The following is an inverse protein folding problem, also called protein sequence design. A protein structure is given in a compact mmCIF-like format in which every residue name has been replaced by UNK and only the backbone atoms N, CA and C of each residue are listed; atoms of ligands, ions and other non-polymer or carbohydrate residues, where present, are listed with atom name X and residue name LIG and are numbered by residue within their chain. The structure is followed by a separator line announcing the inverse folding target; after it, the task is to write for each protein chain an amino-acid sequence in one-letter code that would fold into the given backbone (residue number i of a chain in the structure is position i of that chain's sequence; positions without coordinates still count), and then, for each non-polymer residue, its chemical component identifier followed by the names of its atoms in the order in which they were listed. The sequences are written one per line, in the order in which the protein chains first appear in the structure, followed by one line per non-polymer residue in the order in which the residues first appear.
data_IF_822937397955
#
_entry.id   IF_822937397955
#
_cell.length_a   1.000
_cell.length_b   1.000
_cell.length_c   1.000
_cell.angle_alpha   90.00
_cell.angle_beta   90.00
_cell.angle_gamma   90.00
#
_symmetry.space_group_name_H-M   'P 1'
#
loop_
_entity.id
_entity.type
_entity.pdbx_description
1 polymer ?
#
# COMPACT_ATOMS: atom_id res chain seq x y z
N UNK A 1 34.64 -22.14 -31.53
CA UNK A 1 34.58 -21.33 -32.15
C UNK A 1 34.28 -19.75 -31.78
N UNK A 2 33.02 -19.49 -31.29
CA UNK A 2 32.85 -18.11 -31.10
C UNK A 2 33.67 -17.65 -29.69
N UNK A 3 34.29 -18.50 -28.69
CA UNK A 3 35.03 -18.23 -27.70
C UNK A 3 36.46 -18.27 -27.99
N UNK A 4 36.31 -18.66 -29.46
CA UNK A 4 37.79 -18.44 -29.95
C UNK A 4 38.02 -17.16 -30.70
N UNK A 5 37.49 -16.58 -31.61
CA UNK A 5 36.66 -15.43 -31.95
C UNK A 5 36.82 -14.28 -30.96
N UNK A 6 37.07 -14.48 -29.89
CA UNK A 6 36.70 -13.02 -29.20
C UNK A 6 35.26 -12.78 -28.54
N UNK A 7 34.28 -13.59 -29.14
CA UNK A 7 32.93 -12.70 -28.72
C UNK A 7 32.25 -13.78 -27.49
N UNK A 8 32.75 -13.57 -26.36
CA UNK A 8 33.02 -14.12 -25.30
C UNK A 8 31.29 -14.35 -24.94
N UNK A 9 30.53 -13.29 -24.84
CA UNK A 9 29.33 -12.95 -24.78
C UNK A 9 28.33 -13.79 -25.31
N UNK A 10 28.59 -14.16 -26.34
CA UNK A 10 27.47 -14.62 -27.58
C UNK A 10 27.98 -16.16 -27.25
N UNK A 11 29.12 -16.44 -27.07
CA UNK A 11 29.51 -18.01 -27.22
C UNK A 11 29.04 -18.27 -24.97
N UNK A 12 29.00 -17.52 -24.36
CA UNK A 12 28.42 -18.07 -23.03
C UNK A 12 26.64 -18.32 -23.70
N UNK A 13 26.01 -17.42 -24.21
CA UNK A 13 24.65 -17.59 -24.61
C UNK A 13 23.80 -18.95 -25.73
N UNK A 14 24.98 -18.64 -26.38
CA UNK A 14 24.98 -20.49 -26.75
C UNK A 14 25.11 -22.12 -25.92
N UNK A 15 26.25 -21.51 -25.17
CA UNK A 15 26.54 -22.48 -23.99
C UNK A 15 25.27 -22.80 -23.17
N UNK A 16 24.82 -22.08 -22.78
CA UNK A 16 23.46 -21.95 -21.49
C UNK A 16 22.27 -22.60 -22.62
N UNK A 17 21.86 -22.09 -23.54
CA UNK A 17 20.94 -22.58 -24.60
C UNK A 17 21.39 -23.99 -24.92
N UNK A 18 22.69 -24.26 -25.06
CA UNK A 18 22.95 -25.86 -24.87
C UNK A 18 22.31 -27.02 -23.58
N UNK A 19 22.70 -26.25 -22.87
CA UNK A 19 22.82 -26.97 -21.01
C UNK A 19 21.44 -27.45 -21.03
N UNK A 20 20.50 -26.07 -21.23
CA UNK A 20 19.20 -26.25 -21.03
C UNK A 20 18.50 -27.16 -21.97
N UNK A 21 18.91 -27.61 -23.21
CA UNK A 21 18.31 -28.26 -24.36
C UNK A 21 18.47 -29.46 -23.80
N UNK A 22 19.68 -30.23 -22.90
CA UNK A 22 20.55 -31.26 -22.59
C UNK A 22 21.34 -30.97 -21.58
N UNK A 23 20.77 -31.32 -20.77
CA UNK A 23 22.04 -31.28 -19.33
C UNK A 23 22.87 -31.97 -19.82
N UNK A 24 23.41 -33.14 -20.33
CA UNK A 24 24.93 -33.95 -20.48
C UNK A 24 25.11 -32.73 -21.41
N UNK A 25 25.26 -31.95 -21.79
CA UNK A 25 26.44 -31.17 -22.61
C UNK A 25 26.90 -30.16 -21.42
N UNK A 26 26.92 -30.44 -20.27
CA UNK A 26 27.26 -29.54 -19.42
C UNK A 26 28.49 -29.69 -19.46
N UNK A 27 29.64 -28.47 -19.91
CA UNK A 27 31.24 -28.89 -19.82
C UNK A 27 31.45 -28.23 -18.61
N UNK A 28 31.94 -28.39 -17.07
CA UNK A 28 32.28 -27.55 -16.36
C UNK A 28 33.88 -26.99 -16.35
N UNK A 29 34.87 -27.30 -17.07
CA UNK A 29 35.92 -26.78 -17.32
C UNK A 29 36.10 -25.83 -18.95
N UNK A 30 34.59 -25.93 -19.86
CA UNK A 30 34.38 -25.01 -20.85
C UNK A 30 33.63 -23.85 -20.24
N UNK A 31 32.77 -24.09 -19.13
CA UNK A 31 31.78 -22.92 -18.11
C UNK A 31 33.06 -22.45 -17.55
N UNK A 32 33.72 -22.75 -16.73
CA UNK A 32 34.80 -21.91 -16.42
C UNK A 32 35.76 -21.29 -16.80
N UNK A 33 35.93 -21.29 -18.32
CA UNK A 33 36.90 -20.73 -19.12
C UNK A 33 35.99 -19.81 -19.74
N UNK A 34 34.75 -19.65 -20.03
CA UNK A 34 33.98 -18.66 -20.04
C UNK A 34 33.38 -17.56 -18.60
N UNK A 35 34.13 -17.89 -17.69
CA UNK A 35 34.03 -17.13 -16.65
C UNK A 35 32.55 -17.63 -15.86
N UNK A 36 31.97 -18.35 -16.27
CA UNK A 36 30.57 -19.01 -15.53
C UNK A 36 31.10 -20.05 -14.31
N UNK A 37 30.90 -18.87 -13.72
CA UNK A 37 31.14 -19.92 -11.90
C UNK A 37 29.68 -20.34 -11.46
N UNK A 38 30.54 -21.24 -10.94
CA UNK A 38 29.24 -22.28 -10.66
C UNK A 38 28.15 -21.81 -8.99
N UNK A 39 29.06 -20.68 -8.72
CA UNK A 39 28.39 -19.98 -7.57
C UNK A 39 27.32 -18.74 -8.41
N UNK A 40 26.86 -19.03 -9.30
CA UNK A 40 25.83 -18.05 -9.81
C UNK A 40 24.60 -18.12 -10.16
N UNK A 41 24.49 -19.37 -9.64
CA UNK A 41 22.94 -19.44 -8.92
C UNK A 41 22.13 -19.15 -8.22
N UNK A 42 23.11 -17.92 -6.95
CA UNK A 42 22.80 -17.17 -6.20
C UNK A 42 23.28 -16.35 -6.45
N UNK A 43 22.52 -14.97 -6.87
CA UNK A 43 22.73 -13.55 -6.46
C UNK A 43 22.14 -12.75 -7.59
N UNK A 44 20.84 -12.88 -7.67
CA UNK A 44 20.19 -11.20 -8.22
C UNK A 44 19.47 -10.88 -7.43
N UNK A 45 20.19 -10.00 -6.45
CA UNK A 45 19.34 -9.46 -5.33
C UNK A 45 20.11 -8.01 -5.51
N UNK A 46 18.98 -7.37 -6.02
CA UNK A 46 19.06 -5.51 -5.77
C UNK A 46 17.77 -5.37 -5.00
N UNK A 47 18.28 -4.92 -3.93
CA UNK A 47 17.22 -4.25 -2.71
C UNK A 47 16.83 -5.43 -1.86
N UNK A 48 17.68 -6.54 -1.82
CA UNK A 48 16.90 -7.62 -0.43
C UNK A 48 15.91 -8.49 -0.54
N UNK A 49 15.54 -8.12 -2.09
CA UNK A 49 14.39 -9.33 -2.90
C UNK A 49 15.33 -10.46 -3.96
N UNK A 50 14.65 -11.25 -4.09
CA UNK A 50 15.22 -12.45 -5.08
C UNK A 50 14.50 -12.56 -5.74
N UNK A 51 14.92 -11.99 -7.07
CA UNK A 51 14.02 -12.11 -8.70
C UNK A 51 14.24 -14.00 -8.49
N UNK A 52 13.39 -14.54 -7.83
CA UNK A 52 12.48 -15.46 -8.69
C UNK A 52 12.70 -15.88 -10.32
N UNK A 53 13.59 -16.29 -11.12
CA UNK A 53 13.08 -16.79 -12.41
C UNK A 53 12.24 -17.38 -12.40
N UNK A 54 10.78 -17.31 -13.03
CA UNK A 54 9.32 -17.61 -13.18
C UNK A 54 9.74 -18.52 -14.84
N UNK A 55 9.47 -20.09 -14.42
CA UNK A 55 8.65 -20.96 -15.63
C UNK A 55 6.91 -20.85 -15.45
N UNK A 56 7.21 -20.51 -16.79
CA UNK A 56 5.35 -20.34 -16.96
C UNK A 56 4.43 -20.71 -16.55
N UNK A 57 4.73 -22.52 -15.83
CA UNK A 57 4.08 -23.54 -15.01
C UNK A 57 3.95 -23.10 -13.49
N UNK A 58 5.12 -22.34 -12.89
CA UNK A 58 4.35 -22.15 -11.29
C UNK A 58 3.28 -21.21 -11.23
N UNK A 59 2.28 -21.81 -10.23
CA UNK A 59 1.32 -21.12 -9.91
C UNK A 59 2.00 -19.75 -9.14
N UNK A 60 1.06 -18.52 -9.20
CA UNK A 60 1.61 -17.31 -8.68
C UNK A 60 1.90 -17.43 -7.13
N UNK A 61 2.95 -17.24 -6.63
CA UNK A 61 3.24 -16.91 -5.15
C UNK A 61 2.10 -16.97 -4.63
N UNK A 62 1.17 -17.10 -3.95
CA UNK A 62 -0.15 -16.88 -2.90
C UNK A 62 0.21 -15.54 -2.36
N UNK A 63 -0.75 -14.74 -2.59
CA UNK A 63 -0.57 -13.51 -1.34
C UNK A 63 -0.29 -14.13 0.19
N UNK A 64 0.54 -13.47 0.76
CA UNK A 64 0.49 -13.89 2.09
C UNK A 64 -0.85 -13.53 2.88
N UNK A 65 -1.30 -14.40 3.66
CA UNK A 65 -2.76 -14.11 4.34
C UNK A 65 -2.02 -13.44 5.98
N UNK A 66 -2.03 -12.15 6.24
CA UNK A 66 -1.49 -11.82 7.50
C UNK A 66 -2.99 -11.48 8.19
N UNK A 67 -2.83 -12.11 9.46
CA UNK A 67 -3.91 -12.31 10.77
C UNK A 67 -3.48 -10.59 11.51
N UNK A 68 -3.32 -9.68 11.19
CA UNK A 68 -3.34 -8.55 12.00
C UNK A 68 -4.31 -8.73 13.40
N UNK A 69 -2.83 -8.16 14.38
CA UNK A 69 -3.30 -8.12 16.24
C UNK A 69 -3.64 -6.30 16.44
N UNK A 70 -3.15 -5.63 15.51
CA UNK A 70 -3.91 -3.91 14.95
C UNK A 70 -5.16 -4.02 15.37
N UNK A 71 -5.74 -2.79 16.27
CA UNK A 71 -7.21 -2.38 16.18
C UNK A 71 -7.28 -1.16 16.13
N UNK A 72 -8.51 -0.17 15.86
CA UNK A 72 -8.56 1.14 15.93
C UNK A 72 -8.41 1.49 17.10
N UNK A 73 -8.13 1.32 18.33
CA UNK A 73 -7.64 1.70 19.31
C UNK A 73 -5.82 2.10 19.52
N UNK A 74 -5.39 1.50 18.27
CA UNK A 74 -3.67 1.37 18.08
C UNK A 74 -4.04 2.50 16.83
N UNK A 75 -4.75 2.88 16.26
CA UNK A 75 -4.76 4.00 15.14
C UNK A 75 -4.91 5.69 16.14
N UNK A 76 -4.35 6.25 16.04
CA UNK A 76 -4.41 7.52 16.61
C UNK A 76 -5.11 8.47 15.96
N UNK A 77 -6.55 8.83 16.56
CA UNK A 77 -7.22 9.89 16.13
C UNK A 77 -8.37 9.66 14.80
N UNK A 78 -8.70 10.33 13.97
CA UNK A 78 -9.76 9.36 13.11
C UNK A 78 -11.03 9.11 13.51
N UNK A 79 -11.59 9.72 14.27
CA UNK A 79 -12.76 8.72 15.50
C UNK A 79 -13.71 8.64 14.38
N UNK A 80 -14.19 9.70 13.70
CA UNK A 80 -15.55 9.91 12.25
C UNK A 80 -15.07 9.07 11.69
N UNK A 81 -13.69 8.48 10.78
CA UNK A 81 -13.84 7.58 9.55
C UNK A 81 -13.96 6.63 10.70
N UNK A 82 -13.31 6.19 11.35
CA UNK A 82 -13.35 4.65 12.65
C UNK A 82 -15.03 4.54 12.41
N UNK A 83 -15.87 5.85 13.38
CA UNK A 83 -17.23 5.00 13.16
C UNK A 83 -17.94 4.85 11.86
N UNK A 84 -17.50 5.48 11.11
CA UNK A 84 -18.16 4.93 9.27
C UNK A 84 -17.89 4.31 9.16
N UNK A 85 -16.99 3.40 9.26
CA UNK A 85 -16.03 2.18 8.91
C UNK A 85 -16.48 1.25 9.76
N UNK A 86 -17.38 1.58 10.99
CA UNK A 86 -17.89 0.15 12.43
C UNK A 86 -19.19 0.42 11.97
N UNK A 87 -20.05 1.38 11.44
CA UNK A 87 -21.68 1.33 10.69
C UNK A 87 -21.66 0.95 9.23
N UNK A 88 -21.01 1.09 8.83
CA UNK A 88 -20.96 0.73 7.38
C UNK A 88 -20.33 -0.77 6.73
N UNK A 89 -19.69 -1.20 7.92
CA UNK A 89 -19.04 -2.78 7.59
C UNK A 89 -18.72 -3.22 9.10
N UNK A 90 -18.16 -3.09 9.87
CA UNK A 90 -18.32 -3.77 10.70
C UNK A 90 -20.41 -4.52 11.49
N UNK A 91 -20.60 -3.63 11.77
CA UNK A 91 -22.33 -4.14 12.26
C UNK A 91 -23.05 -4.52 10.96
N UNK A 92 -22.86 -4.41 9.66
CA UNK A 92 -23.16 -5.07 9.02
C UNK A 92 -22.46 -6.58 8.74
N UNK A 93 -21.72 -6.72 9.02
CA UNK A 93 -21.03 -8.33 9.00
C UNK A 93 -21.41 -8.81 10.52
N UNK A 94 -21.17 -8.16 11.43
CA UNK A 94 -21.94 -8.32 12.97
C UNK A 94 -23.15 -8.92 13.00
N UNK A 95 -24.04 -8.35 12.10
CA UNK A 95 -25.76 -8.87 12.46
C UNK A 95 -26.40 -8.55 10.87
N UNK A 96 -26.00 -9.67 10.02
CA UNK A 96 -26.08 -9.67 8.56
C UNK A 96 -27.81 -9.94 8.67
N UNK A 97 -28.59 -10.86 9.22
CA UNK A 97 -30.13 -10.10 9.32
C UNK A 97 -30.57 -9.35 9.77
N UNK A 98 -30.03 -7.99 10.63
CA UNK A 98 -30.80 -6.75 10.36
C UNK A 98 -30.38 -6.06 9.41
N UNK A 99 -29.68 -6.12 8.70
CA UNK A 99 -29.50 -5.77 7.01
C UNK A 99 -30.10 -6.51 6.28
N UNK A 100 -30.34 -7.16 6.27
CA UNK A 100 -31.24 -7.92 5.27
C UNK A 100 -32.90 -7.70 5.47
N UNK A 101 -33.27 -7.79 6.89
CA UNK A 101 -34.63 -7.34 7.03
C UNK A 101 -35.11 -5.70 6.30
N UNK A 102 -34.09 -5.21 6.86
CA UNK A 102 -34.31 -3.74 5.80
C UNK A 102 -34.09 -3.99 4.47
N UNK A 103 -33.74 -5.01 3.33
CA UNK A 103 -33.64 -5.07 2.15
C UNK A 103 -32.07 -4.37 1.83
N UNK A 104 -31.45 -4.42 2.50
CA UNK A 104 -30.22 -3.83 2.68
C UNK A 104 -29.23 -4.72 2.49
N UNK A 105 -28.50 -4.62 1.10
CA UNK A 105 -27.61 -5.61 0.53
C UNK A 105 -26.21 -5.50 1.32
N UNK A 106 -25.31 -6.43 1.86
CA UNK A 106 -24.39 -6.85 2.63
C UNK A 106 -23.22 -6.91 2.00
N UNK A 107 -22.51 -5.71 1.60
CA UNK A 107 -21.54 -6.17 0.04
C UNK A 107 -20.83 -5.23 -0.29
N UNK A 108 -20.03 -4.21 -1.34
CA UNK A 108 -19.50 -3.44 -2.05
C UNK A 108 -17.94 -3.26 -0.99
N UNK A 109 -17.90 -2.21 -1.83
CA UNK A 109 -16.12 -2.07 -1.18
C UNK A 109 -15.79 -0.49 -0.65
N UNK A 110 -15.26 -0.49 -0.33
CA UNK A 110 -14.57 1.24 0.43
C UNK A 110 -13.60 1.59 -0.59
N UNK A 111 -13.62 2.71 -0.84
CA UNK A 111 -12.90 3.68 -1.10
C UNK A 111 -12.04 4.62 -0.33
N UNK A 112 -11.20 4.34 0.27
CA UNK A 112 -9.95 5.45 1.20
C UNK A 112 -9.53 6.49 0.67
N UNK A 113 -9.54 7.91 0.58
CA UNK A 113 -8.69 8.25 -0.47
C UNK A 113 -8.32 9.66 0.93
N UNK A 114 -6.87 10.82 0.06
CA UNK A 114 -6.76 11.26 1.39
C UNK A 114 -4.88 11.80 0.94
N UNK A 115 -4.04 12.71 1.59
CA UNK A 115 -3.15 12.76 1.74
C UNK A 115 -1.97 11.81 1.83
N UNK A 116 -0.70 11.13 1.08
CA UNK A 116 0.09 10.47 1.19
C UNK A 116 0.44 10.42 2.68
N UNK A 117 1.10 9.04 3.15
CA UNK A 117 1.34 9.24 4.75
C UNK A 117 0.22 9.51 5.84
N UNK A 118 -0.84 9.72 5.50
CA UNK A 118 -2.47 9.88 6.70
C UNK A 118 -2.49 8.25 6.93
N UNK A 119 -2.39 7.45 6.78
CA UNK A 119 -2.03 5.70 7.37
C UNK A 119 -3.24 5.53 6.84
N UNK A 120 -3.80 5.02 5.98
CA UNK A 120 -4.79 4.64 4.89
C UNK A 120 -4.56 3.17 5.16
N UNK A 121 -3.29 2.88 5.03
CA UNK A 121 -3.25 1.53 4.82
C UNK A 121 -3.34 0.85 6.14
N UNK A 122 -2.92 0.93 7.31
CA UNK A 122 -3.05 1.43 8.53
C UNK A 122 -3.90 1.04 8.90
N UNK A 123 -5.13 1.89 8.66
CA UNK A 123 -6.32 1.96 8.83
C UNK A 123 -7.32 0.62 8.31
N UNK A 124 -6.90 -0.11 7.12
CA UNK A 124 -7.27 -1.27 6.61
C UNK A 124 -7.05 -2.12 7.20
N UNK A 125 -6.05 -2.06 7.98
CA UNK A 125 -5.40 -3.56 8.33
C UNK A 125 -6.05 -3.20 10.25
N UNK A 126 -5.97 -2.26 10.71
CA UNK A 126 -6.62 -2.15 11.96
C UNK A 126 -8.44 -2.59 11.41
N UNK A 127 -8.90 -1.98 10.60
CA UNK A 127 -10.39 -2.91 10.14
C UNK A 127 -9.88 -4.37 9.86
N UNK A 128 -9.04 -4.81 9.47
CA UNK A 128 -9.07 -6.69 9.92
C UNK A 128 -9.30 -6.63 10.80
N UNK A 129 -8.06 -6.00 11.58
CA UNK A 129 -7.68 -6.66 13.31
C UNK A 129 -9.09 -6.45 14.19
N UNK A 130 -9.77 -5.47 13.87
CA UNK A 130 -11.25 -5.06 14.89
C UNK A 130 -12.15 -6.25 14.41
N UNK A 131 -12.66 -6.84 13.58
CA UNK A 131 -12.96 -7.96 12.75
C UNK A 131 -12.27 -9.63 12.83
N UNK A 132 -11.59 -9.70 13.09
CA UNK A 132 -10.79 -10.96 13.24
C UNK A 132 -10.48 -11.46 12.36
N UNK A 133 -10.20 -11.07 10.58
CA UNK A 133 -10.17 -11.12 9.55
C UNK A 133 -8.93 -11.28 9.13
N UNK A 134 -8.56 -12.46 7.50
CA UNK A 134 -7.39 -12.58 7.61
C UNK A 134 -7.03 -11.25 6.49
N UNK A 135 -6.14 -10.46 6.75
CA UNK A 135 -5.73 -9.51 5.73
C UNK A 135 -4.89 -9.70 4.65
N UNK A 136 -4.86 -9.14 2.97
CA UNK A 136 -4.26 -9.51 2.07
C UNK A 136 -3.88 -8.36 1.33
N UNK A 137 -2.88 -7.21 1.71
CA UNK A 137 -2.39 -6.49 0.44
C UNK A 137 -1.63 -6.81 -0.59
N UNK A 138 -2.37 -5.86 -1.82
CA UNK A 138 -1.84 -6.05 -2.88
C UNK A 138 -1.53 -4.60 -3.12
N UNK A 139 -0.14 -3.92 -3.90
CA UNK A 139 -0.28 -2.90 -4.35
C UNK A 139 -0.89 -3.17 -5.91
N UNK A 140 -1.19 -2.24 -6.30
CA UNK A 140 -1.49 -2.23 -8.06
C UNK A 140 -0.63 -1.95 -9.28
N UNK A 141 -0.11 -1.03 -8.69
CA UNK A 141 1.97 -1.33 -9.28
C UNK A 141 2.38 -2.53 -9.44
N UNK A 142 2.28 -3.54 -8.43
CA UNK A 142 2.89 -4.38 -8.32
C UNK A 142 2.01 -5.50 -9.37
N UNK A 143 0.55 -5.41 -9.29
CA UNK A 143 -0.18 -5.75 -10.52
C UNK A 143 0.12 -5.75 -11.49
N UNK A 144 0.56 -4.24 -11.83
CA UNK A 144 0.33 -4.38 -13.50
C UNK A 144 2.09 -4.56 -13.90
N UNK A 145 3.16 -4.30 -13.13
CA UNK A 145 4.79 -4.50 -13.15
C UNK A 145 5.14 -6.01 -13.79
N UNK A 146 4.17 -6.97 -12.70
CA UNK A 146 5.13 -8.29 -12.30
C UNK A 146 4.50 -9.08 -13.50
N UNK A 147 3.27 -8.68 -14.06
CA UNK A 147 2.37 -9.96 -14.96
C UNK A 147 2.12 -9.06 -16.30
N UNK A 148 3.10 -8.61 -16.70
CA UNK A 148 2.99 -8.78 -18.48
C UNK A 148 2.83 -9.55 -18.95
N UNK A 149 1.24 -10.05 -19.31
CA UNK A 149 1.05 -11.40 -19.89
C UNK A 149 -0.41 -11.75 -19.04
N UNK A 150 -0.52 -12.20 -17.23
CA UNK A 150 -1.59 -12.85 -16.00
C UNK A 150 -2.09 -12.02 -15.91
N UNK A 151 -2.11 -10.84 -15.92
CA UNK A 151 -2.58 -10.37 -14.94
C UNK A 151 -4.30 -10.19 -14.34
N UNK A 152 -4.83 -10.93 -15.35
CA UNK A 152 -6.34 -10.76 -14.83
C UNK A 152 -6.30 -12.07 -14.21
N UNK A 153 -5.54 -13.23 -14.83
CA UNK A 153 -5.58 -14.32 -13.86
C UNK A 153 -5.36 -14.29 -12.52
N UNK A 154 -4.24 -14.05 -12.19
CA UNK A 154 -3.60 -13.34 -10.92
C UNK A 154 -4.68 -12.36 -9.86
N UNK A 155 -4.98 -11.93 -10.73
CA UNK A 155 -6.24 -10.84 -10.21
C UNK A 155 -7.66 -12.04 -9.47
N UNK A 156 -8.01 -12.61 -10.36
CA UNK A 156 -8.90 -13.80 -10.06
C UNK A 156 -8.48 -14.61 -8.73
N UNK A 157 -6.99 -14.74 -8.80
CA UNK A 157 -6.67 -15.86 -7.97
C UNK A 157 -6.97 -15.39 -6.19
N UNK A 158 -5.92 -14.06 -6.17
CA UNK A 158 -6.33 -12.58 -5.41
C UNK A 158 -7.55 -13.02 -4.53
N UNK A 159 -8.73 -12.84 -4.99
CA UNK A 159 -10.28 -12.47 -4.84
C UNK A 159 -10.67 -14.12 -4.60
N UNK A 160 -9.96 -15.46 -5.63
CA UNK A 160 -10.30 -16.74 -4.66
C UNK A 160 -9.48 -16.93 -3.85
N UNK A 161 -8.37 -16.31 -3.27
CA UNK A 161 -7.56 -16.83 -2.05
C UNK A 161 -8.22 -15.85 -0.76
N UNK A 162 -8.83 -14.48 -1.37
CA UNK A 162 -9.60 -14.27 -0.29
C UNK A 162 -10.67 -14.81 0.37
N UNK A 163 -11.78 -15.16 -0.69
CA UNK A 163 -12.71 -15.94 -0.51
C UNK A 163 -12.66 -17.38 0.09
N UNK A 164 -11.20 -18.12 -0.05
CA UNK A 164 -11.21 -19.20 0.96
C UNK A 164 -10.48 -19.27 2.23
N UNK A 165 -10.61 -17.71 2.61
CA UNK A 165 -9.59 -17.29 3.81
C UNK A 165 -10.45 -16.37 4.80
N UNK A 166 -11.71 -16.34 4.49
CA UNK A 166 -12.96 -15.47 5.20
C UNK A 166 -13.25 -15.93 6.50
N UNK A 167 -13.72 -14.97 7.72
CA UNK A 167 -13.15 -13.58 7.17
C UNK A 167 -12.19 -13.23 6.57
N UNK A 168 -12.04 -12.00 5.32
CA UNK A 168 -10.49 -11.88 4.39
C UNK A 168 -11.01 -10.52 4.31
N UNK A 169 -10.04 -9.65 4.62
CA UNK A 169 -9.85 -8.13 4.09
C UNK A 169 -9.45 -8.42 2.98
N UNK A 170 -9.61 -8.29 1.76
CA UNK A 170 -8.91 -7.74 0.36
C UNK A 170 -8.46 -6.33 -0.04
N UNK A 171 -7.13 -5.69 0.51
CA UNK A 171 -7.12 -4.65 0.46
C UNK A 171 -6.03 -3.84 -0.78
N UNK A 172 -6.46 -2.91 -1.70
CA UNK A 172 -5.62 -2.70 -2.73
C UNK A 172 -4.94 -1.32 -2.63
N UNK A 173 -4.46 -1.26 -2.49
CA UNK A 173 -3.12 0.30 -2.25
C UNK A 173 -2.82 0.95 -3.85
N UNK A 174 -2.58 2.27 -3.34
CA UNK A 174 -2.41 2.97 -4.78
C UNK A 174 -3.24 2.30 -6.37
N UNK A 175 -4.91 2.53 -6.17
CA UNK A 175 -5.80 2.26 -7.15
C UNK A 175 -5.87 3.61 -8.24
N UNK A 176 -5.06 4.27 -7.89
CA UNK A 176 -5.07 5.26 -8.78
C UNK A 176 -3.92 4.85 -10.36
N UNK A 177 -3.18 4.12 -9.95
CA UNK A 177 -2.37 3.98 -10.46
C UNK A 177 -3.37 2.76 -12.34
N UNK A 178 -4.16 2.42 -11.88
CA UNK A 178 -5.52 1.83 -13.09
C UNK A 178 -5.70 3.17 -14.03
N UNK A 179 -5.59 4.14 -13.25
CA UNK A 179 -6.24 5.63 -14.16
C UNK A 179 -5.17 6.11 -15.14
N UNK A 180 -4.15 5.85 -14.46
CA UNK A 180 -2.51 6.43 -15.32
C UNK A 180 -2.46 5.61 -16.25
N UNK A 181 -2.46 4.80 -16.22
CA UNK A 181 -2.13 3.35 -17.76
C UNK A 181 -3.22 3.63 -18.67
N UNK A 182 -4.11 4.95 -18.74
CA UNK A 182 -4.68 4.81 -20.19
C UNK A 182 -4.38 5.79 -21.13
N UNK A 183 -3.08 6.35 -20.97
CA UNK A 183 -2.36 7.57 -21.75
C UNK A 183 -1.34 6.81 -22.93
N UNK A 184 -0.41 5.53 -22.26
CA UNK A 184 0.49 5.05 -22.81
C UNK A 184 0.08 3.98 -23.73
N UNK A 185 0.76 3.72 -24.85
CA UNK A 185 0.72 2.41 -25.72
C UNK A 185 0.25 0.99 -25.04
N UNK A 186 0.42 0.64 -23.64
CA UNK A 186 -0.10 -0.34 -22.90
C UNK A 186 -1.67 -0.36 -22.85
N UNK A 187 -2.40 0.44 -23.16
CA UNK A 187 -3.93 0.48 -23.02
C UNK A 187 -4.68 -0.87 -23.58
N UNK A 188 -4.58 -1.67 -23.95
CA UNK A 188 -4.96 -3.19 -24.34
C UNK A 188 -5.35 -3.52 -22.82
N UNK A 189 -3.69 -4.11 -22.30
CA UNK A 189 -3.73 -4.65 -21.01
C UNK A 189 -4.27 -4.10 -19.89
N UNK A 190 -4.18 -2.52 -19.55
CA UNK A 190 -4.44 -1.84 -18.39
C UNK A 190 -6.64 -1.95 -18.72
N UNK A 191 -7.18 -1.92 -19.91
CA UNK A 191 -8.33 -1.78 -19.78
C UNK A 191 -8.77 -3.38 -19.49
N UNK A 192 -8.30 -4.44 -19.77
CA UNK A 192 -8.66 -5.72 -19.66
C UNK A 192 -8.50 -6.13 -18.12
N UNK A 193 -7.31 -5.62 -17.20
CA UNK A 193 -7.36 -5.82 -16.18
C UNK A 193 -8.40 -4.97 -15.36
N UNK A 194 -8.74 -3.57 -15.36
CA UNK A 194 -10.07 -3.18 -15.12
C UNK A 194 -11.07 -3.94 -14.86
N UNK A 195 -11.58 -4.04 -16.31
CA UNK A 195 -12.71 -5.08 -16.31
C UNK A 195 -12.74 -6.19 -15.95
N UNK A 196 -11.71 -6.89 -15.40
CA UNK A 196 -11.65 -8.08 -14.69
C UNK A 196 -11.52 -7.43 -13.39
N UNK A 197 -11.14 -6.59 -12.76
CA UNK A 197 -11.02 -6.15 -11.70
C UNK A 197 -12.75 -5.71 -11.37
N UNK A 198 -13.20 -5.08 -12.03
CA UNK A 198 -14.72 -4.91 -11.85
C UNK A 198 -16.07 -5.77 -12.02
N UNK A 199 -15.52 -7.03 -12.84
CA UNK A 199 -16.25 -8.39 -12.95
C UNK A 199 -16.19 -8.94 -11.81
N UNK A 200 -14.88 -8.96 -11.08
CA UNK A 200 -14.81 -9.51 -9.44
C UNK A 200 -15.44 -9.05 -8.94
N UNK A 201 -15.44 -7.63 -8.24
CA UNK A 201 -16.38 -6.79 -7.55
C UNK A 201 -17.74 -7.17 -7.45
N UNK A 202 -18.29 -7.49 -8.61
CA UNK A 202 -19.78 -7.46 -9.25
C UNK A 202 -20.15 -8.80 -8.99
N UNK A 203 -18.97 -9.78 -8.17
CA UNK A 203 -19.06 -10.96 -7.61
C UNK A 203 -19.96 -12.02 -8.75
N UNK A 204 -19.91 -11.77 -10.09
CA UNK A 204 -20.68 -12.37 -11.63
C UNK A 204 -20.19 -13.91 -11.22
N UNK A 205 -18.92 -14.24 -11.02
CA UNK A 205 -18.48 -15.88 -10.92
C UNK A 205 -18.83 -16.43 -9.77
N UNK A 206 -18.54 -15.79 -8.38
CA UNK A 206 -18.31 -16.11 -7.09
C UNK A 206 -18.39 -15.01 -6.11
N UNK A 207 -19.26 -14.98 -5.43
CA UNK A 207 -20.10 -14.25 -4.31
C UNK A 207 -18.83 -13.49 -3.34
N UNK A 208 -18.79 -12.64 -3.31
CA UNK A 208 -18.04 -11.78 -2.84
C UNK A 208 -18.54 -11.60 -0.73
N UNK A 209 -19.27 -12.82 -0.49
CA UNK A 209 -19.73 -12.81 0.69
C UNK A 209 -18.59 -13.35 1.64
N UNK A 210 -18.14 -12.01 2.70
CA UNK A 210 -17.49 -12.91 4.09
C UNK A 210 -16.21 -12.33 3.48
N UNK A 211 -15.93 -11.39 2.31
CA UNK A 211 -14.54 -10.88 1.79
C UNK A 211 -14.92 -9.38 1.97
N UNK A 212 -14.39 -8.30 3.15
CA UNK A 212 -14.40 -6.91 2.34
C UNK A 212 -13.16 -6.35 1.48
N UNK A 213 -14.04 -5.89 0.62
CA UNK A 213 -13.16 -5.50 -0.38
C UNK A 213 -12.89 -3.42 0.36
N UNK A 214 -11.11 -3.04 0.58
CA UNK A 214 -10.49 -1.95 0.63
C UNK A 214 -9.98 -1.52 -0.37
N UNK A 215 -9.90 -0.21 -0.65
CA UNK A 215 -8.77 0.30 -1.44
C UNK A 215 -8.53 1.64 -1.04
N UNK A 216 -7.32 1.87 -1.27
CA UNK A 216 -7.02 3.16 -0.79
C UNK A 216 -6.14 3.84 -2.17
N UNK A 217 -6.34 5.29 -2.31
CA UNK A 217 -5.76 6.56 -3.31
C UNK A 217 -5.38 7.81 -2.62
N UNK A 218 -4.57 8.29 -3.30
CA UNK A 218 -3.64 9.15 -3.41
C UNK A 218 -4.83 10.44 -4.33
N UNK A 219 -5.12 9.72 -5.22
CA UNK A 219 -5.79 10.83 -6.52
C UNK A 219 -6.80 10.33 -6.92
N UNK A 220 -8.10 10.64 -5.73
CA UNK A 220 -9.45 9.96 -6.55
C UNK A 220 -9.88 10.28 -7.32
N UNK A 221 -9.34 11.66 -7.90
CA UNK A 221 -10.07 12.12 -9.60
C UNK A 221 -9.43 11.31 -10.49
N UNK A 222 -8.31 10.61 -10.54
CA UNK A 222 -7.93 9.70 -11.53
C UNK A 222 -8.13 8.36 -11.93
N UNK A 223 -9.62 7.83 -10.53
CA UNK A 223 -10.26 6.37 -10.52
C UNK A 223 -11.20 6.56 -11.66
N UNK A 224 -11.06 5.83 -12.48
CA UNK A 224 -12.37 5.56 -13.50
C UNK A 224 -14.12 5.50 -12.66
N UNK A 225 -15.05 6.36 -13.03
CA UNK A 225 -16.18 6.71 -12.48
C UNK A 225 -16.79 5.02 -12.35
N UNK A 226 -16.70 4.21 -13.27
CA UNK A 226 -17.03 2.55 -13.17
C UNK A 226 -16.82 2.05 -11.60
N UNK A 227 -15.87 2.62 -10.89
CA UNK A 227 -15.35 1.94 -9.81
C UNK A 227 -16.46 2.09 -9.10
N UNK A 228 -16.71 3.68 -8.89
CA UNK A 228 -17.84 4.05 -7.94
C UNK A 228 -19.14 4.10 -8.34
N UNK A 229 -19.68 2.69 -9.01
CA UNK A 229 -20.70 2.16 -9.26
C UNK A 229 -21.58 1.25 -8.16
N UNK A 230 -22.76 1.57 -7.68
CA UNK A 230 -23.37 0.89 -6.88
C UNK A 230 -23.16 -0.61 -6.75
N UNK A 231 -22.74 -1.26 -5.62
CA UNK A 231 -22.15 -2.67 -5.45
C UNK A 231 -20.42 -2.86 -5.52
N UNK A 232 -20.17 -1.89 -6.23
CA UNK A 232 -18.39 -1.90 -6.35
C UNK A 232 -18.35 -0.85 -5.01
N UNK A 233 -16.83 0.01 -5.40
CA UNK A 233 -16.40 1.16 -4.02
C UNK A 233 -17.47 2.22 -3.93
N UNK A 234 -19.17 1.71 -3.67
CA UNK A 234 -19.94 2.49 -2.93
C UNK A 234 -20.19 3.65 -1.88
N UNK A 235 -19.05 3.32 -1.46
CA UNK A 235 -18.42 4.11 0.12
C UNK A 235 -16.86 4.70 -0.28
N UNK A 236 -17.26 6.21 0.02
CA UNK A 236 -15.70 6.76 -0.22
C UNK A 236 -15.56 7.21 1.23
N UNK A 237 -14.26 7.10 1.49
CA UNK A 237 -14.25 7.96 2.94
C UNK A 237 -12.86 8.81 2.72
N UNK A 238 -12.72 10.25 3.51
CA UNK A 238 -11.94 11.00 3.36
C UNK A 238 -11.27 10.38 4.38
N UNK A 239 -9.75 9.98 4.28
CA UNK A 239 -9.18 9.98 5.66
C UNK A 239 -7.97 11.46 5.63
N UNK A 240 -8.70 12.09 6.61
CA UNK A 240 -7.66 13.49 6.79
C UNK A 240 -6.16 13.10 7.12
N UNK A 241 -5.43 14.67 7.57
CA UNK A 241 -4.28 14.67 8.25
C UNK A 241 -4.40 14.36 9.58
N UNK A 242 -3.73 13.55 10.37
CA UNK A 242 -4.06 13.59 11.87
C UNK A 242 -4.52 14.83 12.55
N UNK A 243 -5.33 15.12 13.49
CA UNK A 243 -5.52 16.36 14.28
C UNK A 243 -4.78 16.22 15.48
N UNK A 244 -4.63 17.68 16.19
CA UNK A 244 -3.50 17.77 17.28
C UNK A 244 -3.31 16.16 18.25
N UNK A 245 -4.29 15.67 18.54
CA UNK A 245 -4.75 14.63 19.83
C UNK A 245 -4.12 13.32 18.76
N UNK A 246 -4.21 13.04 17.75
CA UNK A 246 -3.86 12.13 16.71
C UNK A 246 -1.99 12.20 16.64
N UNK A 247 -1.35 13.48 16.31
CA UNK A 247 -0.11 13.74 16.07
C UNK A 247 0.76 13.13 17.50
N UNK A 248 0.35 13.80 19.13
CA UNK A 248 0.60 13.29 19.78
C UNK A 248 0.88 11.83 20.06
N UNK A 249 0.00 11.29 20.11
CA UNK A 249 -0.30 9.70 19.81
C UNK A 249 1.00 9.35 19.03
N UNK A 250 0.90 9.73 17.83
CA UNK A 250 1.31 9.34 16.83
C UNK A 250 3.25 9.34 17.13
N UNK A 251 3.66 10.64 17.59
CA UNK A 251 4.84 10.67 18.25
C UNK A 251 5.23 9.80 19.62
N UNK A 252 4.48 9.60 20.34
CA UNK A 252 4.38 9.05 21.32
C UNK A 252 4.98 7.33 21.18
N UNK A 253 3.65 7.34 19.36
CA UNK A 253 4.59 5.30 19.13
C UNK A 253 5.93 5.86 18.50
N UNK A 254 5.66 6.79 17.87
CA UNK A 254 7.56 6.91 17.05
C UNK A 254 8.51 6.76 18.02
N UNK A 255 8.80 7.63 19.35
CA UNK A 255 9.36 7.71 20.33
C UNK A 255 9.65 6.18 21.32
N UNK A 256 8.57 4.93 21.15
CA UNK A 256 8.90 3.91 22.08
C UNK A 256 9.96 3.06 21.55
N UNK A 257 10.45 3.10 22.89
CA UNK A 257 11.97 1.97 23.12
C UNK A 257 13.13 3.22 22.74
N UNK A 258 12.95 4.45 22.45
CA UNK A 258 14.48 5.33 22.12
C UNK A 258 14.20 5.72 23.64
N UNK A 259 15.90 6.57 24.06
CA UNK A 259 16.03 7.10 25.07
C UNK A 259 15.36 8.71 25.29
N UNK A 260 14.59 8.86 26.11
CA UNK A 260 13.46 9.98 25.81
C UNK A 260 13.74 10.72 27.38
N UNK A 261 13.48 12.02 27.51
CA UNK A 261 13.81 12.96 28.53
C UNK A 261 12.55 13.74 28.26
N UNK A 262 11.87 14.16 29.31
CA UNK A 262 9.95 14.52 29.48
C UNK A 262 9.84 15.41 28.09
N UNK A 263 9.23 14.63 27.40
CA UNK A 263 8.83 15.24 26.06
C UNK A 263 7.15 15.60 25.98
N UNK A 264 7.22 17.14 26.01
CA UNK A 264 5.80 17.67 25.78
C UNK A 264 5.28 17.39 24.38
N UNK A 265 4.58 16.31 24.30
CA UNK A 265 3.61 15.95 23.11
C UNK A 265 2.66 17.13 22.72
N UNK A 266 2.05 17.56 23.40
CA UNK A 266 1.12 18.65 23.20
C UNK A 266 1.89 19.73 22.01
N UNK A 267 2.62 20.58 22.88
CA UNK A 267 3.36 21.22 21.94
C UNK A 267 4.07 20.60 20.94
N UNK A 268 4.60 19.73 20.71
CA UNK A 268 4.64 19.17 19.46
C UNK A 268 3.75 18.66 18.64
N UNK A 269 2.77 18.63 18.83
CA UNK A 269 1.81 18.75 18.21
C UNK A 269 0.65 19.63 17.90
N UNK A 270 1.04 20.66 18.45
CA UNK A 270 1.01 22.32 18.42
C UNK A 270 1.73 22.68 16.53
N UNK A 271 3.07 22.23 16.95
CA UNK A 271 4.45 22.71 15.84
C UNK A 271 3.87 21.86 14.85
N UNK A 272 3.41 20.60 14.65
CA UNK A 272 3.31 19.93 13.56
C UNK A 272 2.34 20.03 12.90
N UNK A 273 1.10 21.33 12.96
CA UNK A 273 0.28 21.54 11.77
C UNK A 273 0.26 20.75 10.88
N UNK A 274 -0.43 20.06 10.06
CA UNK A 274 -0.66 19.59 8.48
C UNK A 274 0.34 18.42 7.95
N UNK A 275 1.21 18.08 9.62
CA UNK A 275 1.79 16.89 9.24
C UNK A 275 0.89 15.74 8.97
N UNK A 276 1.86 14.60 8.24
CA UNK A 276 0.87 13.48 8.14
C UNK A 276 1.28 12.80 8.84
N UNK A 277 1.30 11.12 9.33
CA UNK A 277 1.95 10.14 10.10
C UNK A 277 3.32 10.15 9.78
N UNK A 278 3.11 10.05 8.51
CA UNK A 278 4.89 9.96 7.62
C UNK A 278 5.99 11.11 8.11
N UNK A 279 5.58 12.31 7.85
CA UNK A 279 6.20 13.43 8.31
C UNK A 279 6.55 13.44 9.92
N UNK A 280 5.78 12.93 10.78
CA UNK A 280 6.00 13.02 11.56
C UNK A 280 6.57 11.95 12.38
N UNK A 281 6.91 10.47 11.72
CA UNK A 281 7.82 10.08 11.99
C UNK A 281 9.26 10.83 11.45
N UNK A 282 9.18 11.49 10.48
CA UNK A 282 10.67 12.13 9.71
C UNK A 282 11.25 12.90 10.76
N UNK A 283 9.92 13.58 11.58
CA UNK A 283 10.49 14.32 12.64
C UNK A 283 11.42 13.92 13.70
N UNK A 284 10.97 12.77 14.12
CA UNK A 284 11.42 11.63 15.15
C UNK A 284 12.87 11.04 14.55
N UNK A 285 12.70 10.53 13.66
CA UNK A 285 13.52 9.88 12.84
C UNK A 285 15.36 11.07 12.47
N UNK A 286 14.69 12.53 12.20
CA UNK A 286 15.59 13.39 12.35
C UNK A 286 16.56 13.76 13.46
N UNK A 287 15.10 13.60 14.46
CA UNK A 287 16.03 14.48 16.13
C UNK A 287 16.68 12.93 16.34
N UNK A 288 16.34 11.68 15.61
CA UNK A 288 17.07 10.90 16.69
C UNK A 288 18.71 10.66 15.58
N UNK A 289 19.24 10.83 14.58
CA UNK A 289 20.26 11.05 13.73
C UNK A 289 20.39 12.01 14.34
N UNK A 290 20.44 13.50 14.78
CA UNK A 290 21.23 14.68 15.41
C UNK A 290 21.65 14.17 16.42
N UNK A 291 20.92 13.16 17.44
CA UNK A 291 21.84 12.68 19.02
C UNK A 291 22.68 11.79 18.54
N UNK A 292 22.66 11.09 17.30
CA UNK A 292 23.74 10.06 16.62
C UNK A 292 24.75 10.80 16.63
N UNK A 293 24.40 11.97 15.79
CA UNK A 293 25.65 12.88 15.64
C UNK A 293 26.41 13.32 16.86
N UNK A 294 26.07 13.80 17.58
CA UNK A 294 26.52 13.88 18.88
C UNK A 294 27.01 12.92 19.79
N UNK A 295 26.71 11.55 20.03
CA UNK A 295 26.99 10.78 20.41
C UNK A 295 28.22 10.16 19.88
N UNK A 296 28.14 10.42 18.40
CA UNK A 296 30.15 9.89 17.92
C UNK A 296 31.01 10.70 18.13
N UNK A 297 30.62 12.15 18.60
CA UNK A 297 31.66 13.47 19.01
C UNK A 297 31.76 12.92 20.54
N UNK A 298 31.03 12.93 20.96
CA UNK A 298 30.95 12.43 22.48
C UNK A 298 31.07 11.43 23.15
N UNK A 299 30.96 10.54 22.33
CA UNK A 299 31.32 9.03 23.07
C UNK A 299 30.22 8.32 24.21
N UNK A 300 28.84 9.41 24.44
CA UNK A 300 27.89 8.80 25.00
C UNK A 300 26.63 9.81 24.34
N UNK A 301 25.82 8.40 24.44
CA UNK A 301 24.27 8.78 23.86
C UNK A 301 23.50 9.59 25.16
N UNK A 302 22.76 10.72 24.33
CA UNK A 302 22.29 11.58 25.19
C UNK A 302 20.88 11.41 24.85
N UNK A 303 19.71 11.88 25.88
CA UNK A 303 18.20 10.71 25.64
C UNK A 303 17.51 12.47 24.68
N UNK A 304 16.63 11.67 23.93
CA UNK A 304 15.88 12.84 22.95
C UNK A 304 14.96 13.64 23.91
N UNK A 305 15.23 14.83 23.49
CA UNK A 305 14.18 16.21 24.20
C UNK A 305 13.11 17.17 22.84
N UNK A 306 11.99 17.50 24.13
CA UNK A 306 11.02 18.38 23.46
C UNK A 306 11.90 19.26 22.31
N UNK A 307 12.83 19.71 22.11
CA UNK A 307 14.09 20.64 22.21
C UNK A 307 14.33 19.96 20.48
N UNK A 308 15.03 18.69 20.84
CA UNK A 308 15.42 17.65 19.40
C UNK A 308 14.26 17.58 18.68
N UNK A 309 12.90 17.43 18.99
CA UNK A 309 11.94 16.87 18.24
C UNK A 309 11.28 18.01 17.74
N UNK A 310 11.39 19.20 18.26
CA UNK A 310 10.98 20.36 17.28
C UNK A 310 11.66 20.79 16.72
N UNK A 311 13.42 20.84 16.60
CA UNK A 311 14.38 21.21 15.94
C UNK A 311 13.69 20.45 14.43
N UNK A 312 13.30 19.36 14.39
CA UNK A 312 13.09 18.25 13.44
C UNK A 312 11.69 18.81 13.39
N UNK A 313 11.28 18.99 13.71
CA UNK A 313 9.74 19.25 12.86
C UNK A 313 9.93 20.68 12.46
N UNK A 314 10.76 21.78 12.88
CA UNK A 314 11.03 22.97 11.99
C UNK A 314 11.73 22.70 10.71
N UNK A 315 12.93 21.86 10.63
CA UNK A 315 13.14 21.11 9.61
C UNK A 315 12.56 20.61 8.27
N UNK A 316 11.43 19.57 8.77
CA UNK A 316 10.30 19.37 8.27
C UNK A 316 9.36 19.76 7.23
N UNK A 317 9.03 19.84 6.01
CA UNK A 317 7.72 20.53 5.59
C UNK A 317 6.47 19.23 5.81
N UNK A 318 5.34 20.17 6.02
CA UNK A 318 4.19 19.33 5.83
C UNK A 318 3.92 18.96 4.05
N UNK A 319 4.09 17.50 4.01
CA UNK A 319 3.83 17.21 2.71
C UNK A 319 2.19 17.13 2.29
N UNK A 320 1.39 16.98 2.61
CA UNK A 320 -0.30 17.39 2.91
C UNK A 320 -0.67 18.73 2.28
N UNK A 321 0.42 19.67 2.13
CA UNK A 321 0.05 21.32 1.63
C UNK A 321 0.40 20.97 -0.16
N UNK A 322 0.67 19.91 -0.85
CA UNK A 322 0.94 19.91 -1.88
C UNK A 322 -0.26 19.65 -2.45
N UNK A 323 -0.66 18.27 -1.90
CA UNK A 323 -1.90 16.98 -2.11
C UNK A 323 -3.08 18.48 -1.99
N UNK A 324 -2.99 18.92 -0.91
CA UNK A 324 -4.17 19.75 -0.99
C UNK A 324 -4.36 21.41 -1.92
N UNK A 325 -3.48 21.49 -2.23
CA UNK A 325 -3.48 22.78 -3.47
C UNK A 325 -3.98 22.37 -4.63
N UNK A 326 -3.91 20.40 -4.96
CA UNK A 326 -4.22 19.77 -5.98
C UNK A 326 -5.70 19.56 -6.09
N UNK A 327 -6.21 18.91 -4.57
CA UNK A 327 -7.21 18.37 -4.31
C UNK A 327 -8.71 19.55 -3.91
N UNK A 328 -8.03 20.80 -3.75
CA UNK A 328 -8.72 22.13 -3.77
C UNK A 328 -9.40 22.13 -5.11
N UNK A 329 -8.61 22.00 -6.19
CA UNK A 329 -9.05 22.56 -7.72
C UNK A 329 -9.89 21.22 -8.29
N UNK A 330 -9.63 20.37 -7.71
CA UNK A 330 -10.72 19.23 -8.22
C UNK A 330 -12.02 19.25 -7.20
N UNK A 331 -12.06 19.48 -5.79
CA UNK A 331 -13.12 20.02 -5.15
C UNK A 331 -14.17 21.16 -5.51
N UNK A 332 -13.24 22.18 -6.02
CA UNK A 332 -14.48 23.27 -6.54
C UNK A 332 -14.75 23.43 -7.93
N UNK A 333 -14.07 22.59 -8.46
CA UNK A 333 -14.26 22.49 -10.06
C UNK A 333 -14.51 21.59 -10.88
N UNK A 334 -14.65 20.15 -9.90
CA UNK A 334 -15.13 18.75 -10.88
C UNK A 334 -15.86 17.82 -9.77
N UNK A 335 -16.05 18.62 -8.85
CA UNK A 335 -17.02 18.02 -7.45
C UNK A 335 -18.77 17.98 -8.22
N UNK A 336 -18.96 17.64 -9.34
CA UNK A 336 -20.86 17.52 -9.67
C UNK A 336 -21.46 16.62 -8.79
N UNK A 337 -20.91 15.62 -8.46
CA UNK A 337 -21.11 14.23 -7.67
C UNK A 337 -21.62 14.62 -5.72
N UNK A 338 -20.55 15.81 -5.45
CA UNK A 338 -19.85 16.06 -3.70
C UNK A 338 -19.37 15.31 -3.44
N UNK A 339 -18.78 13.78 -3.89
CA UNK A 339 -18.23 13.35 -4.12
C UNK A 339 -16.48 13.65 -2.99
N UNK A 340 -16.04 15.18 -3.28
CA UNK A 340 -14.79 15.72 -2.20
C UNK A 340 -15.44 16.90 -1.69
N UNK A 341 -16.77 17.36 -0.97
CA UNK A 341 -17.32 17.54 0.09
C UNK A 341 -16.97 18.03 0.98
N UNK A 342 -15.93 16.72 1.82
CA UNK A 342 -15.72 16.33 2.90
C UNK A 342 -13.70 17.49 2.55
N UNK A 343 -13.42 17.30 1.60
CA UNK A 343 -12.14 17.84 1.22
C UNK A 343 -12.62 19.32 1.47
N UNK A 344 -13.59 20.20 1.36
CA UNK A 344 -13.95 21.00 0.59
C UNK A 344 -14.24 21.83 2.57
N UNK A 345 -15.01 20.91 3.15
CA UNK A 345 -15.22 20.81 4.76
C UNK A 345 -13.63 20.97 5.81
N UNK A 346 -13.20 19.94 5.49
CA UNK A 346 -11.79 20.50 5.88
C UNK A 346 -11.26 21.52 5.53
N UNK A 347 -11.28 22.01 4.17
CA UNK A 347 -10.40 23.24 4.19
C UNK A 347 -11.29 24.58 4.49
N UNK A 348 -12.72 24.13 5.06
CA UNK A 348 -13.48 25.18 5.59
C UNK A 348 -13.78 26.31 4.58
N UNK A 349 -14.04 25.64 3.34
CA UNK A 349 -14.53 26.07 2.31
C UNK A 349 -16.10 26.09 2.07
N UNK A 350 -16.52 25.11 2.67
CA UNK A 350 -17.71 24.94 2.56
C UNK A 350 -18.40 24.68 4.04
#
# INVERSE_FOLDING_TARGET
LLAAAGDVAQAVRQYQRGVEKDSAAADPEFATRLGISADERESDTVDGKVRAGWSDDEPPAAAEVERPTIRFDDVGGMQEVKEEIRLKIIHPLQHPELYKAYGKAIGGGILMYGPPGCGKTHLARATAGEIKAGFISVGISDVLDMWIGNSERNLHELFEQARRNRPCVLFFDEVDALGASRSDMRQHAGRMLINQFLSEMDGVTSSNEGVLILAATNAPWHLDSAFRRPGRFDRILFVPPPDPAARAAILRLHVRGKPVEDLDFDHLAKKTEGFSGADLRAVVDLAVEAKLRQAMKSGVPQPLTTKDLAAGASAQKPTTREWFASARNYALYSNQSGIYDDILTYLKLK
#
